data_IF_534842103559
#
_entry.id   IF_534842103559
#
_cell.length_a   1.000
_cell.length_b   1.000
_cell.length_c   1.000
_cell.angle_alpha   90.00
_cell.angle_beta   90.00
_cell.angle_gamma   90.00
#
_symmetry.space_group_name_H-M   'P 1'
#
loop_
_entity.id
_entity.type
_entity.pdbx_description
1 polymer ?
#
# COMPACT_ATOMS: atom_id res chain seq x y z
N UNK A 1 30.44 -11.24 7.23
CA UNK A 1 29.06 -9.99 7.42
C UNK A 1 27.63 -10.56 6.82
N UNK A 2 26.37 -10.60 7.53
CA UNK A 2 25.58 -10.68 6.93
C UNK A 2 24.64 -9.27 6.62
N UNK A 3 23.92 -9.34 5.09
CA UNK A 3 23.12 -8.17 4.58
C UNK A 3 22.05 -8.93 3.93
N UNK A 4 20.69 -7.95 4.95
CA UNK A 4 19.34 -8.29 4.18
C UNK A 4 18.72 -6.80 3.24
N UNK A 5 18.46 -7.18 1.99
CA UNK A 5 17.75 -6.23 1.38
C UNK A 5 16.48 -5.97 1.80
N UNK A 6 16.50 -5.02 2.17
CA UNK A 6 15.22 -4.18 2.50
C UNK A 6 14.50 -2.96 2.03
N UNK A 7 13.14 -2.36 2.45
CA UNK A 7 13.20 -0.97 1.81
C UNK A 7 13.46 0.15 2.29
N UNK A 8 14.26 1.05 1.85
CA UNK A 8 15.06 1.96 2.10
C UNK A 8 13.70 3.16 2.83
N UNK A 9 13.01 3.14 1.99
CA UNK A 9 11.70 4.11 2.67
C UNK A 9 10.44 3.40 1.74
N UNK A 10 8.97 4.26 2.70
CA UNK A 10 8.08 3.90 1.69
C UNK A 10 7.45 5.40 1.53
N UNK A 11 6.94 5.36 -0.23
CA UNK A 11 6.26 6.09 -0.64
C UNK A 11 4.90 5.94 -0.39
N UNK A 12 4.09 7.06 -0.28
CA UNK A 12 2.56 7.28 -0.08
C UNK A 12 2.14 7.18 -1.71
N UNK A 13 1.02 6.12 -1.62
CA UNK A 13 0.33 6.31 -3.29
C UNK A 13 -1.47 6.45 -2.95
N UNK A 14 -1.84 7.49 -3.16
CA UNK A 14 -3.00 6.98 -3.26
C UNK A 14 -3.75 6.37 -4.63
N UNK A 15 -4.78 5.26 -4.46
CA UNK A 15 -5.61 4.82 -5.61
C UNK A 15 -6.59 4.89 -5.44
N UNK A 16 -7.47 4.96 -6.44
CA UNK A 16 -8.86 5.10 -6.72
C UNK A 16 -9.70 3.85 -7.26
N UNK A 17 -10.79 3.29 -6.43
CA UNK A 17 -11.21 1.83 -6.76
C UNK A 17 -12.55 2.33 -7.26
N UNK A 18 -12.93 1.64 -8.24
CA UNK A 18 -14.11 2.20 -9.31
C UNK A 18 -15.15 1.26 -9.14
N UNK A 19 -14.94 0.02 -8.51
CA UNK A 19 -15.77 -1.37 -8.44
C UNK A 19 -16.38 -1.77 -7.16
N UNK A 20 -16.97 -0.64 -6.28
CA UNK A 20 -17.57 -0.88 -4.69
C UNK A 20 -18.22 -1.95 -4.98
N UNK A 21 -18.54 -2.78 -3.91
CA UNK A 21 -19.44 -3.39 -3.89
C UNK A 21 -20.02 -3.80 -1.91
N UNK A 22 -21.38 -3.75 -1.89
CA UNK A 22 -21.91 -4.47 -0.51
C UNK A 22 -21.63 -5.63 0.15
N UNK A 23 -22.14 -5.90 1.42
CA UNK A 23 -21.71 -7.02 1.58
C UNK A 23 -22.27 -8.53 1.00
N UNK A 24 -23.52 -8.13 0.65
CA UNK A 24 -24.43 -8.75 -0.40
C UNK A 24 -23.96 -8.82 -1.84
N UNK A 25 -22.53 -8.62 -2.42
CA UNK A 25 -21.87 -8.45 -3.42
C UNK A 25 -22.82 -7.65 -4.58
N UNK A 26 -23.77 -6.57 -4.48
CA UNK A 26 -24.67 -6.06 -5.20
C UNK A 26 -23.78 -4.53 -5.44
N UNK A 27 -22.81 -4.38 -6.94
CA UNK A 27 -22.27 -3.30 -6.87
C UNK A 27 -22.98 -1.67 -6.96
N UNK A 28 -22.16 -1.57 -6.04
CA UNK A 28 -22.70 0.07 -5.84
C UNK A 28 -22.53 1.75 -6.75
N UNK A 29 -23.36 1.80 -7.20
CA UNK A 29 -23.62 2.94 -8.16
C UNK A 29 -24.07 4.71 -7.71
N UNK A 30 -24.23 5.02 -6.47
CA UNK A 30 -24.30 5.97 -6.18
C UNK A 30 -23.15 6.82 -6.09
N UNK A 31 -23.06 7.94 -6.50
CA UNK A 31 -21.91 8.75 -6.92
C UNK A 31 -20.79 8.79 -5.54
N UNK A 32 -21.22 8.67 -4.27
CA UNK A 32 -20.51 8.87 -3.23
C UNK A 32 -20.21 7.42 -2.56
N UNK A 33 -20.79 6.23 -3.14
CA UNK A 33 -20.23 5.23 -2.60
C UNK A 33 -19.72 4.01 -3.38
N UNK A 34 -19.33 4.22 -4.84
CA UNK A 34 -19.45 3.78 -6.53
C UNK A 34 -18.21 3.58 -6.50
N UNK A 35 -17.32 5.09 -5.50
CA UNK A 35 -15.53 4.91 -5.66
C UNK A 35 -14.84 4.59 -4.25
N UNK A 36 -14.38 4.46 -4.05
CA UNK A 36 -13.04 4.20 -2.62
C UNK A 36 -11.92 4.97 -2.91
N UNK A 37 -11.14 6.15 -2.18
CA UNK A 37 -10.03 6.26 -2.25
C UNK A 37 -9.21 5.50 -0.55
N UNK A 38 -8.26 4.68 -1.48
CA UNK A 38 -7.16 4.21 -0.63
C UNK A 38 -5.98 5.03 -0.69
N UNK A 39 -5.06 4.66 0.86
CA UNK A 39 -3.72 5.45 1.43
C UNK A 39 -2.99 4.07 0.92
N UNK A 40 -1.61 3.63 0.37
CA UNK A 40 -1.15 2.80 0.16
C UNK A 40 0.50 3.27 0.54
N UNK A 41 1.24 2.54 1.49
CA UNK A 41 2.35 2.55 1.29
C UNK A 41 3.54 1.94 0.73
N UNK A 42 3.68 2.04 -0.61
CA UNK A 42 4.90 0.95 -1.47
C UNK A 42 6.44 1.36 -1.05
N UNK A 43 7.31 0.21 -1.53
CA UNK A 43 8.57 0.71 -1.31
C UNK A 43 8.93 0.81 -2.36
N UNK A 44 9.72 2.57 -2.60
CA UNK A 44 9.71 3.11 -3.77
C UNK A 44 11.68 2.52 -4.15
N UNK A 45 12.58 1.80 -2.99
CA UNK A 45 13.44 2.04 -3.05
C UNK A 45 13.97 0.68 -2.22
N UNK A 46 15.11 0.05 -2.54
CA UNK A 46 15.52 -0.83 -1.64
C UNK A 46 16.82 -0.88 -1.31
N UNK A 47 17.45 -0.94 0.03
CA UNK A 47 19.09 -1.46 0.10
C UNK A 47 19.46 -2.20 0.71
N UNK A 48 20.77 -2.77 1.24
CA UNK A 48 21.21 -4.05 1.69
C UNK A 48 21.67 -3.53 3.06
N UNK A 49 20.79 -3.79 4.35
CA UNK A 49 21.16 -3.69 6.17
C UNK A 49 21.90 -4.49 6.37
N UNK A 50 22.72 -4.71 7.81
CA UNK A 50 23.44 -5.37 8.59
C UNK A 50 21.93 -6.02 8.78
N UNK A 51 21.93 -7.23 9.09
CA UNK A 51 21.17 -8.04 9.86
C UNK A 51 21.19 -8.09 10.97
N UNK A 52 19.85 -7.76 11.47
CA UNK A 52 19.38 -7.25 13.11
C UNK A 52 19.92 -5.89 13.19
N UNK A 53 19.84 -5.29 12.24
CA UNK A 53 19.85 -3.45 12.81
C UNK A 53 18.31 -3.33 12.39
N UNK A 54 17.88 -3.19 13.56
CA UNK A 54 16.38 -2.41 13.21
C UNK A 54 16.31 -1.21 13.64
N UNK A 55 17.53 0.13 13.90
CA UNK A 55 17.57 1.32 13.98
C UNK A 55 17.44 1.88 12.66
N UNK A 56 16.07 1.85 12.36
CA UNK A 56 15.03 3.00 11.23
C UNK A 56 14.78 4.16 11.63
#
# INVERSE_FOLDING_TARGET
DCHCCRESYLKERSVTLHHCYNPDGIKLTEPETSTMDIKLREPADCKCFKCGDFSR
#
